data_IF_368296717182
#
_entry.id   IF_368296717182
#
_cell.length_a   1.000
_cell.length_b   1.000
_cell.length_c   1.000
_cell.angle_alpha   90.00
_cell.angle_beta   90.00
_cell.angle_gamma   90.00
#
_symmetry.space_group_name_H-M   'P 1'
#
loop_
_entity.id
_entity.type
_entity.pdbx_description
1 polymer ?
#
# COMPACT_ATOMS: atom_id res chain seq x y z
N UNK A 1 -2.40 39.83 11.78
CA UNK A 1 -3.70 38.50 12.09
C UNK A 1 -2.40 37.41 11.30
N UNK A 2 -2.09 36.01 12.31
CA UNK A 2 -1.42 35.24 11.67
C UNK A 2 -2.08 33.95 10.71
N UNK A 3 -2.08 33.41 10.04
CA UNK A 3 -2.68 32.78 9.03
C UNK A 3 -2.87 31.19 9.07
N UNK A 4 -2.30 31.21 10.55
CA UNK A 4 -2.33 29.39 10.87
C UNK A 4 -3.54 28.93 11.14
N UNK A 5 -4.39 28.35 10.89
CA UNK A 5 -5.39 27.17 10.44
C UNK A 5 -5.23 26.43 12.23
N UNK A 6 -6.24 25.91 12.69
CA UNK A 6 -5.99 24.98 13.94
C UNK A 6 -5.19 23.62 13.61
N UNK A 7 -4.35 23.11 13.77
CA UNK A 7 -2.99 21.95 14.01
C UNK A 7 -4.46 20.43 14.48
N UNK A 8 -4.98 19.92 13.35
CA UNK A 8 -5.94 18.67 13.54
C UNK A 8 -4.50 17.63 13.76
N UNK A 9 -4.81 17.18 14.93
CA UNK A 9 -3.44 16.02 15.35
C UNK A 9 -4.69 14.56 14.35
N UNK A 10 -3.89 14.29 13.16
CA UNK A 10 -4.66 12.94 13.25
C UNK A 10 -3.69 11.63 14.03
N UNK A 11 -4.72 10.92 14.34
CA UNK A 11 -4.02 10.00 14.77
C UNK A 11 -4.01 8.56 13.78
N UNK A 12 -2.87 8.47 13.51
CA UNK A 12 -2.19 7.65 13.07
C UNK A 12 -2.23 6.23 13.66
N UNK A 13 -2.68 5.15 13.35
CA UNK A 13 -2.29 4.15 13.85
C UNK A 13 -1.55 3.39 14.19
N UNK A 14 -1.54 1.86 14.64
CA UNK A 14 -0.13 1.35 15.01
C UNK A 14 0.83 1.04 13.92
N UNK A 15 -0.09 1.21 12.85
CA UNK A 15 0.66 0.63 11.59
C UNK A 15 0.04 1.39 10.75
N UNK A 16 0.45 2.28 9.82
CA UNK A 16 -0.62 2.94 8.65
C UNK A 16 -0.16 2.60 7.66
N UNK A 17 1.04 1.92 7.37
CA UNK A 17 1.33 1.77 5.45
C UNK A 17 1.30 0.38 6.06
N UNK A 18 0.53 -0.39 6.85
CA UNK A 18 0.26 -2.02 6.81
C UNK A 18 1.42 -3.07 6.78
N UNK A 19 2.87 -2.37 7.14
CA UNK A 19 4.52 -2.93 7.39
C UNK A 19 3.97 -4.45 7.66
N UNK A 20 3.41 -4.89 8.63
CA UNK A 20 3.54 -5.88 9.83
C UNK A 20 2.72 -7.05 8.19
N UNK A 21 1.75 -6.51 7.66
CA UNK A 21 1.08 -7.71 7.02
C UNK A 21 1.86 -7.92 5.75
N UNK A 22 2.88 -6.19 5.86
CA UNK A 22 3.50 -7.05 4.05
C UNK A 22 4.41 -7.50 3.81
N UNK A 23 5.24 -7.16 5.34
CA UNK A 23 6.76 -7.91 5.35
C UNK A 23 6.49 -9.23 5.80
N UNK A 24 5.23 -9.91 5.89
CA UNK A 24 5.16 -11.42 6.97
C UNK A 24 5.19 -11.97 5.78
N UNK A 25 6.02 -12.55 5.49
CA UNK A 25 6.75 -13.33 4.64
C UNK A 25 5.92 -15.54 5.44
N UNK A 26 5.24 -15.67 5.65
CA UNK A 26 4.79 -16.63 6.18
C UNK A 26 3.70 -16.87 5.81
N UNK A 27 2.34 -16.43 5.03
CA UNK A 27 1.70 -16.25 4.79
C UNK A 27 1.12 -17.18 3.97
N UNK A 28 0.10 -17.95 3.85
CA UNK A 28 -0.30 -19.32 2.80
C UNK A 28 -0.06 -18.70 1.98
N UNK A 29 -1.20 -17.45 1.42
CA UNK A 29 -0.54 -16.97 -0.20
C UNK A 29 0.50 -16.77 -0.88
N UNK A 30 1.43 -16.40 -0.03
CA UNK A 30 2.92 -15.71 -0.23
C UNK A 30 3.43 -17.54 -1.02
N UNK A 31 3.26 -18.46 -0.21
CA UNK A 31 4.00 -20.15 -0.17
C UNK A 31 2.97 -20.00 -1.61
N UNK A 32 1.86 -19.95 -1.77
CA UNK A 32 1.30 -20.37 -2.85
C UNK A 32 1.73 -20.05 -3.96
N UNK A 33 1.52 -18.12 -4.21
CA UNK A 33 2.51 -17.88 -4.99
C UNK A 33 3.92 -18.63 -5.66
N UNK A 34 4.58 -18.63 -4.53
CA UNK A 34 6.09 -19.32 -4.85
C UNK A 34 5.75 -20.34 -5.18
N UNK A 35 5.12 -21.33 -5.08
CA UNK A 35 5.14 -22.59 -5.79
C UNK A 35 4.37 -22.64 -6.96
N UNK A 36 3.65 -21.74 -7.18
CA UNK A 36 3.68 -21.72 -8.63
C UNK A 36 4.44 -20.10 -9.64
N UNK A 37 5.75 -20.21 -8.86
CA UNK A 37 6.73 -20.06 -9.67
C UNK A 37 6.71 -18.46 -9.43
N UNK A 38 6.10 -17.75 -8.66
CA UNK A 38 6.32 -16.28 -8.57
C UNK A 38 7.65 -16.00 -7.35
N UNK A 39 7.83 -15.03 -7.77
CA UNK A 39 9.02 -14.55 -6.56
C UNK A 39 9.27 -12.96 -5.87
N UNK A 40 9.26 -12.66 -5.35
CA UNK A 40 9.25 -11.80 -4.66
C UNK A 40 10.48 -10.85 -5.51
N UNK A 41 9.26 -9.28 -6.39
CA UNK A 41 9.91 -8.20 -7.34
C UNK A 41 9.68 -8.69 -8.76
N UNK A 42 9.18 -9.81 -9.13
CA UNK A 42 8.51 -10.03 -10.48
C UNK A 42 7.35 -9.56 -10.36
N UNK A 43 7.19 -8.95 -11.54
CA UNK A 43 5.33 -8.93 -11.94
C UNK A 43 4.52 -9.94 -12.07
N UNK A 44 3.23 -9.79 -11.86
CA UNK A 44 2.74 -11.02 -11.98
C UNK A 44 2.23 -11.24 -14.01
N UNK A 45 1.92 -12.62 -14.06
CA UNK A 45 1.62 -12.75 -15.59
C UNK A 45 2.76 -13.76 -16.75
N UNK A 46 2.04 -13.92 -17.52
CA UNK A 46 2.74 -14.84 -17.86
C UNK A 46 4.19 -13.99 -18.76
N UNK A 47 4.14 -13.09 -18.61
CA UNK A 47 5.46 -12.23 -19.08
C UNK A 47 5.96 -10.93 -18.33
N UNK A 48 5.37 -11.67 -17.11
CA UNK A 48 6.04 -10.53 -15.72
C UNK A 48 5.59 -9.37 -15.48
N UNK A 49 4.76 -9.22 -16.57
CA UNK A 49 4.06 -7.46 -16.85
C UNK A 49 3.42 -7.37 -15.68
N UNK A 50 2.43 -7.40 -15.10
CA UNK A 50 2.08 -7.50 -13.87
C UNK A 50 2.40 -6.23 -12.96
N UNK A 51 1.48 -5.62 -12.11
CA UNK A 51 2.46 -4.32 -11.07
C UNK A 51 3.15 -5.20 -9.97
N UNK A 52 4.32 -4.60 -9.71
CA UNK A 52 5.10 -5.60 -8.68
C UNK A 52 4.54 -4.81 -7.59
N UNK A 53 3.94 -3.70 -7.01
CA UNK A 53 3.92 -2.64 -6.54
C UNK A 53 2.04 -2.93 -6.00
N UNK A 54 1.47 -2.73 -5.16
CA UNK A 54 0.24 -3.01 -4.47
C UNK A 54 -0.61 -1.65 -4.87
N UNK A 55 -1.93 -1.69 -5.69
CA UNK A 55 -2.43 -0.35 -5.77
C UNK A 55 -2.53 0.70 -4.84
N UNK A 56 -2.26 1.65 -4.41
CA UNK A 56 -1.94 2.61 -3.61
C UNK A 56 -3.24 3.48 -3.58
N UNK A 57 -4.30 3.38 -3.10
CA UNK A 57 -5.34 4.28 -2.73
C UNK A 57 -4.63 5.78 -2.22
N UNK A 58 -4.94 6.78 -3.28
CA UNK A 58 -4.31 8.16 -2.67
C UNK A 58 -6.02 8.57 -2.07
N UNK A 59 -5.80 8.84 -0.49
CA UNK A 59 -6.68 9.29 -0.06
C UNK A 59 -6.58 10.73 0.05
N UNK A 60 -7.82 11.14 -0.84
CA UNK A 60 -7.59 12.47 -1.11
C UNK A 60 -8.31 13.70 0.81
N UNK A 61 -7.44 14.27 1.34
CA UNK A 61 -8.57 14.73 2.24
C UNK A 61 -9.13 16.17 2.16
N UNK A 62 -8.92 16.31 1.16
CA UNK A 62 -9.41 18.11 0.73
C UNK A 62 -10.59 17.98 -0.24
N UNK A 63 -11.68 18.96 0.05
CA UNK A 63 -12.83 19.61 -0.39
C UNK A 63 -12.40 20.26 -2.04
N UNK A 64 -11.28 20.50 -2.31
CA UNK A 64 -11.08 20.70 -3.67
C UNK A 64 -11.29 19.72 -4.48
N UNK A 65 -12.00 19.78 -6.15
CA UNK A 65 -12.82 18.82 -6.97
C UNK A 65 -11.69 17.92 -7.22
N UNK A 66 -12.42 16.81 -7.75
CA UNK A 66 -11.41 16.10 -8.52
C UNK A 66 -10.88 15.95 -9.40
N UNK A 67 -9.89 16.54 -10.10
CA UNK A 67 -9.70 16.89 -11.43
C UNK A 67 -8.14 16.69 -11.13
#
# INVERSE_FOLDING_TARGET
MGLAGPRIKQRIGLDPQNKQWKDDQSKFGLKMMQKMGWSEGKGLGAREDGQTEHVKIKLKEDNLGTG
#
